data_IF_271284350354
#
_entry.id   IF_271284350354
#
_cell.length_a   1.000
_cell.length_b   1.000
_cell.length_c   1.000
_cell.angle_alpha   90.00
_cell.angle_beta   90.00
_cell.angle_gamma   90.00
#
_symmetry.space_group_name_H-M   'P 1'
#
loop_
_entity.id
_entity.type
_entity.pdbx_description
1 polymer ?
#
# COMPACT_ATOMS: atom_id res chain seq x y z
N UNK A 1 -4.12 7.15 20.60
CA UNK A 1 -4.95 6.12 19.80
C UNK A 1 -4.08 5.65 18.87
N UNK A 2 -3.75 4.61 19.10
CA UNK A 2 -2.89 3.98 17.88
C UNK A 2 -3.34 3.44 16.97
N UNK A 3 -2.83 3.55 15.61
CA UNK A 3 -3.36 2.72 14.38
C UNK A 3 -3.58 1.93 14.60
N UNK A 4 -3.63 1.01 14.46
CA UNK A 4 -3.72 -0.49 13.45
C UNK A 4 -2.96 -1.04 12.34
N UNK A 5 -1.50 -1.32 12.23
CA UNK A 5 -1.29 -1.70 11.24
C UNK A 5 -1.04 -3.01 11.05
N UNK A 6 -1.37 -3.70 9.83
CA UNK A 6 -1.19 -4.68 9.61
C UNK A 6 -0.57 -4.97 7.95
N UNK A 7 0.35 -6.13 8.46
CA UNK A 7 1.33 -6.62 7.26
C UNK A 7 0.97 -7.75 6.84
N UNK A 8 0.80 -7.58 5.72
CA UNK A 8 0.73 -8.95 4.80
C UNK A 8 1.17 -9.30 3.51
N UNK A 9 2.05 -10.47 3.46
CA UNK A 9 3.16 -10.59 2.28
C UNK A 9 2.13 -11.55 1.22
N UNK A 10 2.63 -10.93 0.19
CA UNK A 10 1.44 -11.85 -0.89
C UNK A 10 2.84 -12.62 -1.98
N UNK A 11 2.74 -14.14 -1.46
CA UNK A 11 3.79 -14.89 -1.90
C UNK A 11 3.64 -14.50 -3.64
N UNK A 12 2.69 -14.89 -4.11
CA UNK A 12 2.20 -15.25 -5.19
C UNK A 12 2.74 -13.87 -6.25
N UNK A 13 2.19 -12.92 -5.64
CA UNK A 13 2.44 -11.41 -6.58
C UNK A 13 3.97 -10.69 -6.03
N UNK A 14 4.75 -11.59 -4.83
CA UNK A 14 5.73 -10.82 -4.31
C UNK A 14 5.87 -9.63 -3.93
N UNK A 15 4.63 -9.20 -3.08
CA UNK A 15 3.87 -8.08 -2.93
C UNK A 15 4.01 -8.23 -1.27
N UNK A 16 4.43 -6.70 -0.74
CA UNK A 16 4.18 -6.45 0.99
C UNK A 16 2.76 -5.81 0.83
N UNK A 17 1.75 -6.13 1.96
CA UNK A 17 0.70 -4.90 1.84
C UNK A 17 1.03 -4.56 3.09
N UNK A 18 0.50 -3.08 3.34
CA UNK A 18 0.84 -2.45 4.54
C UNK A 18 -0.69 -1.62 4.83
N UNK A 19 -1.45 -2.01 5.89
CA UNK A 19 -2.57 -1.44 5.58
C UNK A 19 -2.88 -0.57 7.12
N UNK A 20 -3.62 0.48 6.93
CA UNK A 20 -4.18 0.45 8.12
C UNK A 20 -5.51 0.58 8.25
N UNK A 21 -6.59 0.61 7.35
CA UNK A 21 -7.91 0.28 7.00
C UNK A 21 -7.86 -0.67 6.08
N UNK A 22 -8.93 -1.17 5.40
CA UNK A 22 -9.25 -1.99 4.61
C UNK A 22 -9.24 -0.80 3.22
N UNK A 23 -9.01 -1.00 2.10
CA UNK A 23 -9.25 -0.33 0.97
C UNK A 23 -10.76 -0.20 0.63
N UNK A 24 -10.79 0.95 -0.12
CA UNK A 24 -11.41 1.40 -0.56
C UNK A 24 -11.99 2.16 -1.83
N UNK A 25 -12.81 2.28 -2.28
CA UNK A 25 -12.48 2.61 -3.81
C UNK A 25 -12.51 3.93 -4.21
N UNK A 26 -12.87 4.89 -3.10
CA UNK A 26 -12.34 6.74 -3.25
C UNK A 26 -10.88 7.05 -2.93
N UNK A 27 -10.52 5.95 -2.52
CA UNK A 27 -9.36 6.31 -2.02
C UNK A 27 -8.41 6.48 -3.41
N UNK A 28 -7.25 7.39 -2.91
CA UNK A 28 -5.98 7.92 -4.12
C UNK A 28 -5.20 7.24 -4.06
N UNK A 29 -4.59 6.85 -5.11
CA UNK A 29 -3.58 6.30 -5.81
C UNK A 29 -2.13 6.61 -6.30
N UNK A 30 -1.28 6.90 -5.73
CA UNK A 30 -0.10 7.71 -6.03
C UNK A 30 1.54 6.52 -6.21
N UNK A 31 1.77 6.56 -7.26
CA UNK A 31 3.16 5.76 -7.41
C UNK A 31 4.37 6.59 -6.81
N UNK A 32 4.94 6.21 -5.61
CA UNK A 32 6.16 6.81 -4.85
C UNK A 32 7.21 6.54 -5.31
N UNK A 33 7.37 5.45 -6.48
CA UNK A 33 8.62 4.69 -7.33
C UNK A 33 7.85 3.55 -8.20
N UNK A 34 9.14 3.46 -8.54
CA UNK A 34 8.89 2.09 -9.37
C UNK A 34 8.13 0.83 -8.58
N UNK A 35 8.09 0.57 -7.28
CA UNK A 35 7.92 -0.58 -6.92
C UNK A 35 6.86 0.12 -5.37
N UNK A 36 6.78 1.55 -5.14
CA UNK A 36 5.82 1.39 -4.27
C UNK A 36 4.54 2.54 -4.81
N UNK A 37 3.63 1.84 -4.31
CA UNK A 37 2.46 2.38 -4.51
C UNK A 37 1.80 2.56 -2.96
N UNK A 38 1.20 4.17 -2.81
CA UNK A 38 0.42 4.17 -1.75
C UNK A 38 -1.11 4.87 -2.02
N UNK A 39 -2.05 4.46 -1.30
CA UNK A 39 -3.14 4.87 -1.58
C UNK A 39 -3.04 5.73 0.24
N UNK A 40 -4.13 6.71 -0.52
CA UNK A 40 -4.06 7.82 0.46
C UNK A 40 -5.87 8.22 0.20
N UNK A 41 -5.85 8.97 2.10
CA UNK A 41 -7.54 9.70 1.95
C UNK A 41 -7.50 10.65 1.66
N UNK A 42 -8.72 10.53 0.26
CA UNK A 42 -8.56 11.73 -1.20
C UNK A 42 -9.24 13.06 -0.04
N UNK A 43 -9.29 13.02 1.05
CA UNK A 43 -9.91 14.39 2.17
C UNK A 43 -8.67 14.90 2.68
N UNK A 44 -8.17 13.78 3.59
CA UNK A 44 -6.95 14.36 4.45
C UNK A 44 -5.51 14.39 3.98
N UNK A 45 -5.38 13.40 2.92
CA UNK A 45 -4.41 13.00 2.10
C UNK A 45 -3.18 12.20 2.93
N UNK A 46 -3.87 11.63 4.24
CA UNK A 46 -2.87 10.95 5.01
C UNK A 46 -2.45 9.56 4.14
N UNK A 47 -1.78 8.48 4.18
CA UNK A 47 -1.51 7.62 3.67
C UNK A 47 -2.13 6.30 4.63
N UNK A 48 -3.29 5.33 3.63
CA UNK A 48 -3.61 4.93 4.31
C UNK A 48 -3.12 3.28 4.40
N UNK A 49 -2.74 2.76 2.66
CA UNK A 49 -2.12 2.03 2.67
C UNK A 49 -1.29 1.83 1.47
N UNK A 50 -0.21 0.58 1.85
CA UNK A 50 0.89 0.81 1.10
C UNK A 50 1.62 -0.62 0.38
N UNK A 51 1.71 -0.54 -0.69
CA UNK A 51 1.88 -2.15 -1.57
C UNK A 51 3.27 -1.69 -1.86
N UNK A 52 4.26 -2.73 -1.69
CA UNK A 52 5.64 -2.20 -1.81
C UNK A 52 5.80 -3.90 -2.77
N UNK A 53 5.90 -3.14 -3.84
CA UNK A 53 6.51 -4.56 -4.76
C UNK A 53 7.72 -5.19 -5.05
N UNK A 54 8.10 -6.07 -4.64
CA UNK A 54 9.77 -6.65 -4.64
C UNK A 54 10.19 -6.84 -5.71
N UNK A 55 9.03 -7.35 -6.98
CA UNK A 55 9.41 -7.22 -8.64
C UNK A 55 10.54 -8.33 -8.77
N UNK A 56 10.37 -9.14 -8.12
CA UNK A 56 11.34 -10.47 -9.26
C UNK A 56 11.53 -10.29 -10.14
N UNK A 57 10.77 -9.43 -11.37
CA UNK A 57 11.23 -9.11 -12.28
C UNK A 57 12.31 -8.17 -12.40
N UNK A 58 12.61 -7.71 -11.63
CA UNK A 58 13.56 -6.85 -11.18
C UNK A 58 15.24 -7.80 -12.02
N UNK A 59 14.75 -8.38 -12.59
CA UNK A 59 16.09 -9.23 -13.03
C UNK A 59 15.87 -8.73 -14.79
#
# INVERSE_FOLDING_TARGET
MAAKLMFKYDRAADTLHIDTCAPYQEQESEELGDEVIARMNPTTGDVENLEVLFGSSGV
#
